data_IF_429939521557
#
_entry.id   IF_429939521557
#
_cell.length_a   1.000
_cell.length_b   1.000
_cell.length_c   1.000
_cell.angle_alpha   90.00
_cell.angle_beta   90.00
_cell.angle_gamma   90.00
#
_symmetry.space_group_name_H-M   'P 1'
#
loop_
_entity.id
_entity.type
_entity.pdbx_description
1 polymer ?
#
# COMPACT_ATOMS: atom_id res chain seq x y z
N UNK A 1 5.10 -3.02 -10.95
CA UNK A 1 4.24 -2.98 -11.99
C UNK A 1 3.41 -2.94 -10.43
N UNK A 2 2.30 -1.92 -10.62
CA UNK A 2 1.81 -1.79 -9.07
C UNK A 2 0.30 -2.77 -9.27
N UNK A 3 -0.34 -3.04 -10.91
CA UNK A 3 -1.74 -3.40 -11.25
C UNK A 3 -1.96 -5.16 -10.91
N UNK A 4 -0.50 -5.44 -10.44
CA UNK A 4 -0.28 -6.87 -10.37
C UNK A 4 -0.92 -7.31 -8.95
N UNK A 5 -0.72 -6.61 -7.95
CA UNK A 5 -1.45 -6.81 -6.31
C UNK A 5 -2.79 -6.65 -6.75
N UNK A 6 -3.25 -5.46 -7.04
CA UNK A 6 -4.46 -5.16 -7.15
C UNK A 6 -5.45 -6.17 -7.73
N UNK A 7 -4.68 -6.52 -8.82
CA UNK A 7 -5.45 -8.20 -9.84
C UNK A 7 -5.44 -9.38 -9.01
N UNK A 8 -4.25 -9.41 -7.72
CA UNK A 8 -4.29 -10.56 -7.40
C UNK A 8 -5.19 -10.43 -5.96
N UNK A 9 -5.51 -9.70 -5.27
CA UNK A 9 -6.63 -9.19 -3.99
C UNK A 9 -8.25 -9.13 -5.17
N UNK A 10 -8.06 -8.56 -6.52
CA UNK A 10 -9.48 -8.84 -6.78
C UNK A 10 -9.78 -10.53 -6.69
N UNK A 11 -8.81 -11.08 -7.38
CA UNK A 11 -9.20 -12.71 -7.80
C UNK A 11 -9.26 -13.44 -6.39
N UNK A 12 -8.59 -12.75 -5.14
CA UNK A 12 -8.88 -13.51 -4.11
C UNK A 12 -10.84 -12.86 -3.35
N UNK A 13 -11.06 -11.84 -4.16
CA UNK A 13 -12.58 -11.26 -3.57
C UNK A 13 -11.94 -10.28 -2.14
N UNK A 14 -10.45 -10.14 -2.03
CA UNK A 14 -10.21 -9.54 -0.86
C UNK A 14 -10.37 -7.77 -1.56
N UNK A 15 -11.03 -6.71 -0.82
CA UNK A 15 -10.23 -5.36 -1.00
C UNK A 15 -9.02 -4.91 -0.62
N UNK A 16 -8.71 -3.87 -1.88
CA UNK A 16 -7.51 -3.57 -2.03
C UNK A 16 -7.23 -2.14 -1.49
N UNK A 17 -6.20 -2.31 -0.38
CA UNK A 17 -5.80 -0.73 -0.16
C UNK A 17 -4.35 -0.23 -0.54
N UNK A 18 -4.27 0.51 -0.97
CA UNK A 18 -2.98 1.23 -1.66
C UNK A 18 -2.85 2.48 -1.63
N UNK A 19 -1.35 3.11 -1.84
CA UNK A 19 -1.64 4.66 -2.00
C UNK A 19 -2.42 5.14 -2.78
N UNK A 20 -2.97 5.99 -2.49
CA UNK A 20 -4.12 7.17 -3.53
C UNK A 20 -3.18 8.24 -4.05
N UNK A 21 -2.15 8.58 -3.51
CA UNK A 21 -1.16 10.30 -3.47
C UNK A 21 0.00 9.87 -3.59
N UNK A 22 0.65 9.33 -5.15
CA UNK A 22 1.74 8.58 -5.40
C UNK A 22 2.97 10.28 -4.88
N UNK A 23 2.47 11.43 -4.76
CA UNK A 23 2.73 12.46 -4.58
C UNK A 23 3.63 12.63 -3.11
N UNK A 24 2.86 11.76 -2.58
CA UNK A 24 2.94 11.43 -0.67
C UNK A 24 3.89 9.98 -0.24
N UNK A 25 4.93 9.46 -1.29
CA UNK A 25 5.90 8.52 -1.46
C UNK A 25 6.68 9.11 -1.64
N UNK A 26 8.31 9.29 -1.07
CA UNK A 26 9.29 9.65 -1.39
C UNK A 26 10.38 9.02 -1.52
N UNK A 27 11.03 8.88 -2.10
CA UNK A 27 12.18 7.90 -2.55
C UNK A 27 13.36 8.98 -2.00
N UNK A 28 14.42 8.24 -1.48
CA UNK A 28 15.07 8.86 -0.01
C UNK A 28 16.27 8.85 -1.41
N UNK A 29 16.85 8.74 -2.59
CA UNK A 29 17.70 8.12 -3.44
C UNK A 29 17.07 7.60 -4.68
N UNK A 30 17.98 7.50 -5.77
CA UNK A 30 17.38 6.83 -7.33
C UNK A 30 17.52 5.24 -7.07
N UNK A 31 18.08 4.97 -5.77
CA UNK A 31 18.65 3.26 -5.44
C UNK A 31 19.11 2.87 -6.32
N UNK A 32 21.23 2.54 -5.62
CA UNK A 32 21.95 2.20 -6.55
C UNK A 32 22.53 0.72 -5.90
N UNK A 33 21.59 0.25 -6.94
CA UNK A 33 21.86 -1.40 -7.24
C UNK A 33 23.42 -1.67 -8.16
N UNK A 34 24.98 -1.90 -7.32
CA UNK A 34 25.77 -2.18 -8.28
C UNK A 34 26.12 -2.59 -9.12
N UNK A 35 25.28 -3.91 -9.54
CA UNK A 35 24.98 -4.06 -10.97
C UNK A 35 23.81 -3.76 -12.48
N UNK A 36 22.57 -3.56 -11.46
CA UNK A 36 21.87 -2.92 -12.00
C UNK A 36 21.21 -1.55 -12.24
N UNK A 37 22.13 -0.48 -11.96
CA UNK A 37 22.02 0.93 -12.08
C UNK A 37 20.83 1.03 -10.97
N UNK A 38 20.20 2.00 -11.31
CA UNK A 38 19.21 3.07 -10.49
C UNK A 38 17.92 2.22 -10.79
N UNK A 39 17.35 2.02 -9.58
CA UNK A 39 15.87 1.30 -9.41
C UNK A 39 15.20 1.37 -8.74
N UNK A 40 13.98 2.06 -8.71
CA UNK A 40 13.07 1.88 -7.85
C UNK A 40 12.65 1.25 -6.33
N UNK A 41 13.29 -0.05 -6.59
CA UNK A 41 13.20 -0.91 -5.33
C UNK A 41 14.34 -1.19 -4.88
N UNK A 42 15.26 -0.19 -4.94
CA UNK A 42 16.68 -0.30 -4.37
C UNK A 42 16.96 0.52 -3.29
N UNK A 43 15.68 1.42 -3.16
CA UNK A 43 15.81 2.51 -2.34
C UNK A 43 14.81 2.83 -0.95
N UNK A 44 15.15 3.03 0.10
CA UNK A 44 14.07 3.55 0.90
C UNK A 44 12.98 4.70 0.86
N UNK A 45 12.09 4.51 1.11
CA UNK A 45 10.70 5.34 1.14
C UNK A 45 10.42 5.99 2.17
N UNK A 46 10.56 7.33 2.28
CA UNK A 46 9.55 8.21 3.38
C UNK A 46 8.29 8.43 2.89
N UNK A 47 7.28 8.51 3.61
CA UNK A 47 5.94 8.96 3.32
C UNK A 47 4.94 9.79 4.67
N UNK A 48 4.25 10.15 3.67
CA UNK A 48 3.57 11.44 4.32
C UNK A 48 2.77 10.51 5.53
N UNK A 49 2.41 11.41 6.93
CA UNK A 49 1.94 10.08 8.34
C UNK A 49 0.51 10.12 8.23
N UNK A 50 -0.28 11.63 7.64
CA UNK A 50 -1.31 11.60 7.71
C UNK A 50 -2.03 10.86 6.91
N UNK A 51 -1.81 10.85 5.38
CA UNK A 51 -2.36 10.57 4.34
C UNK A 51 -2.03 8.61 4.66
N UNK A 52 -0.96 8.14 5.15
CA UNK A 52 -1.33 6.42 6.23
C UNK A 52 -1.88 6.03 6.90
N UNK A 53 -2.49 7.26 8.04
CA UNK A 53 -3.67 7.45 9.07
C UNK A 53 -4.30 6.99 8.42
N UNK A 54 -4.92 8.06 6.96
CA UNK A 54 -6.59 8.36 6.61
C UNK A 54 -6.66 6.67 5.83
N UNK A 55 -5.48 6.26 5.19
CA UNK A 55 -5.64 4.77 4.15
C UNK A 55 -5.78 3.85 5.48
N UNK A 56 -4.93 3.83 6.24
CA UNK A 56 -5.34 2.45 7.49
C UNK A 56 -6.83 2.78 8.27
N UNK A 57 -7.40 4.26 8.57
CA UNK A 57 -8.74 4.23 9.04
C UNK A 57 -9.77 3.41 8.17
N UNK A 58 -9.75 3.80 6.79
CA UNK A 58 -10.60 3.65 6.23
C UNK A 58 -10.48 1.98 5.64
N UNK A 59 -9.27 0.93 5.59
CA UNK A 59 -8.86 -0.47 5.70
C UNK A 59 -9.70 -1.13 7.28
N UNK A 60 -9.85 0.14 8.14
CA UNK A 60 -9.69 -0.37 9.53
C UNK A 60 -11.64 -0.44 9.66
N UNK A 61 -12.26 0.84 8.83
CA UNK A 61 -13.44 0.80 8.82
C UNK A 61 -14.22 -0.53 8.46
N UNK A 62 -13.68 -0.78 6.64
CA UNK A 62 -13.53 -1.77 6.12
C UNK A 62 -13.89 -3.39 6.93
N UNK A 63 -12.79 -3.47 7.84
CA UNK A 63 -12.79 -4.40 8.28
C UNK A 63 -13.54 -4.75 9.39
N UNK A 64 -13.89 -3.43 10.89
CA UNK A 64 -15.11 -3.34 11.85
C UNK A 64 -16.49 -3.52 11.04
N UNK A 65 -16.95 -3.04 9.97
CA UNK A 65 -17.88 -3.39 8.99
C UNK A 65 -18.43 -4.55 8.21
N UNK A 66 -16.93 -5.84 8.50
CA UNK A 66 -17.21 -7.01 7.97
C UNK A 66 -18.09 -7.64 8.16
N UNK A 67 -19.40 -8.45 7.88
CA UNK A 67 -19.62 -9.25 9.03
C UNK A 67 -19.57 -10.57 9.18
N UNK A 68 -17.92 -11.32 9.14
CA UNK A 68 -17.01 -12.13 9.59
C UNK A 68 -16.53 -11.71 10.45
N UNK A 69 -16.06 -10.47 10.95
CA UNK A 69 -15.42 -9.60 12.05
C UNK A 69 -16.86 -9.55 13.05
N UNK A 70 -17.87 -8.78 12.53
CA UNK A 70 -18.85 -8.66 13.33
C UNK A 70 -19.32 -9.73 14.28
N UNK A 71 -19.18 -11.44 13.60
CA UNK A 71 -20.13 -12.46 14.38
C UNK A 71 -18.63 -12.95 15.24
N UNK A 72 -17.38 -12.84 15.64
CA UNK A 72 -16.69 -13.17 16.45
C UNK A 72 -16.54 -12.42 17.45
N UNK A 73 -17.21 -10.81 18.09
CA UNK A 73 -17.17 -10.26 18.79
C UNK A 73 -18.62 -10.12 19.38
#
# INVERSE_FOLDING_TARGET
>A
DESCYADLARLKGLKYFTWEKPDKIFPEDEGHHPTLGAHAKFTNYSFDREEFLRIFKEALKYVKQHSAFQQQH
#
